data_IF_390081799816
#
_entry.id   IF_390081799816
#
_cell.length_a   1.000
_cell.length_b   1.000
_cell.length_c   1.000
_cell.angle_alpha   90.00
_cell.angle_beta   90.00
_cell.angle_gamma   90.00
#
_symmetry.space_group_name_H-M   'P 1'
#
loop_
_entity.id
_entity.type
_entity.pdbx_description
1 polymer ?
#
# COMPACT_ATOMS: atom_id res chain seq x y z
N UNK A 1 -72.91 -25.49 -29.12
CA UNK A 1 -73.20 -24.42 -28.04
C UNK A 1 -71.70 -24.13 -27.70
N UNK A 2 -71.66 -22.28 -28.09
CA UNK A 2 -70.54 -21.64 -27.95
C UNK A 2 -70.31 -21.17 -26.52
N UNK A 3 -68.50 -21.45 -25.92
CA UNK A 3 -68.25 -20.20 -25.59
C UNK A 3 -66.61 -20.84 -24.83
N UNK A 4 -65.98 -20.05 -25.58
CA UNK A 4 -64.47 -20.40 -25.22
C UNK A 4 -64.67 -19.42 -24.30
N UNK A 5 -63.58 -19.84 -22.73
CA UNK A 5 -63.83 -19.05 -21.70
C UNK A 5 -61.77 -19.40 -21.11
N UNK A 6 -60.72 -19.03 -21.59
CA UNK A 6 -59.58 -18.75 -21.20
C UNK A 6 -59.64 -17.65 -20.28
N UNK A 7 -59.04 -17.13 -18.94
CA UNK A 7 -58.49 -16.29 -18.41
C UNK A 7 -57.02 -16.59 -17.83
N UNK A 8 -56.59 -15.54 -18.85
CA UNK A 8 -55.42 -14.64 -17.67
C UNK A 8 -54.12 -15.71 -17.08
N UNK A 9 -53.01 -15.34 -18.17
CA UNK A 9 -51.95 -14.97 -17.99
C UNK A 9 -51.73 -13.87 -16.74
N UNK A 10 -50.80 -14.26 -15.81
CA UNK A 10 -50.73 -13.77 -14.08
C UNK A 10 -49.86 -14.12 -13.75
N UNK A 11 -48.30 -13.62 -14.25
CA UNK A 11 -47.19 -12.73 -13.90
C UNK A 11 -46.91 -13.75 -12.32
N UNK A 12 -45.95 -14.56 -12.73
CA UNK A 12 -45.05 -15.62 -12.23
C UNK A 12 -43.55 -15.12 -12.02
N UNK A 13 -43.16 -14.36 -12.98
CA UNK A 13 -41.80 -14.32 -13.82
C UNK A 13 -41.01 -13.18 -13.44
N UNK A 14 -41.40 -12.55 -12.25
CA UNK A 14 -40.29 -11.20 -11.66
C UNK A 14 -40.30 -11.51 -10.50
N UNK A 15 -39.99 -12.43 -9.47
CA UNK A 15 -39.58 -12.78 -8.50
C UNK A 15 -38.47 -13.49 -7.97
N UNK A 16 -37.89 -14.40 -8.77
CA UNK A 16 -37.02 -15.08 -8.98
C UNK A 16 -35.66 -14.37 -9.43
N UNK A 17 -35.20 -13.50 -10.02
CA UNK A 17 -34.25 -12.66 -10.82
C UNK A 17 -33.61 -11.67 -9.83
N UNK A 18 -34.88 -11.23 -9.00
CA UNK A 18 -34.08 -9.95 -8.10
C UNK A 18 -33.23 -10.98 -6.92
N UNK A 19 -33.57 -11.87 -6.61
CA UNK A 19 -33.48 -12.70 -5.68
C UNK A 19 -31.91 -13.66 -6.11
N UNK A 20 -31.44 -13.60 -6.79
CA UNK A 20 -30.24 -14.38 -7.26
C UNK A 20 -29.23 -12.90 -7.18
N UNK A 21 -29.63 -12.05 -7.15
CA UNK A 21 -28.31 -10.81 -7.52
C UNK A 21 -28.34 -10.23 -5.87
N UNK A 22 -29.27 -10.42 -5.16
CA UNK A 22 -29.47 -9.90 -3.77
C UNK A 22 -28.25 -11.09 -3.10
N UNK A 23 -28.17 -12.87 -4.01
CA UNK A 23 -27.82 -13.56 -3.05
C UNK A 23 -26.32 -13.64 -3.49
N UNK A 24 -25.77 -13.55 -4.63
CA UNK A 24 -24.89 -13.24 -5.11
C UNK A 24 -23.62 -12.12 -4.30
N UNK A 25 -24.22 -10.65 -4.45
CA UNK A 25 -24.28 -9.49 -3.00
C UNK A 25 -23.13 -10.24 -2.11
N UNK A 26 -24.69 -10.77 -1.61
CA UNK A 26 -24.20 -11.50 0.05
C UNK A 26 -23.07 -12.36 -0.11
N UNK A 27 -23.04 -13.29 -1.05
CA UNK A 27 -21.89 -14.34 -1.31
C UNK A 27 -20.40 -13.56 -1.28
N UNK A 28 -20.18 -12.53 -2.16
CA UNK A 28 -19.85 -12.00 -2.68
C UNK A 28 -18.87 -11.10 -1.71
N UNK A 29 -19.64 -10.47 -0.63
CA UNK A 29 -19.27 -9.67 1.08
C UNK A 29 -18.95 -10.49 2.04
N UNK A 30 -19.34 -11.75 2.02
CA UNK A 30 -18.89 -13.13 2.70
C UNK A 30 -17.66 -13.54 2.14
N UNK A 31 -17.54 -13.90 1.12
CA UNK A 31 -15.96 -14.12 0.38
C UNK A 31 -14.88 -13.41 1.04
N UNK A 32 -15.42 -11.77 0.64
CA UNK A 32 -14.62 -10.80 1.25
C UNK A 32 -14.08 -10.62 2.70
N UNK A 33 -15.11 -10.87 3.30
CA UNK A 33 -14.94 -10.54 4.94
C UNK A 33 -13.89 -12.42 5.35
N UNK A 34 -14.71 -13.51 4.70
CA UNK A 34 -13.47 -14.65 4.84
C UNK A 34 -12.02 -15.11 4.32
N UNK A 35 -11.62 -14.10 3.41
CA UNK A 35 -10.69 -13.47 3.03
C UNK A 35 -9.73 -12.51 4.03
N UNK A 36 -10.25 -11.28 4.52
CA UNK A 36 -9.99 -10.67 5.01
C UNK A 36 -9.52 -11.06 6.66
N UNK A 37 -10.41 -11.95 7.03
CA UNK A 37 -10.30 -12.54 8.31
C UNK A 37 -9.15 -13.62 8.46
N UNK A 38 -8.94 -14.21 7.32
CA UNK A 38 -8.06 -15.34 6.43
C UNK A 38 -6.55 -14.64 7.03
N UNK A 39 -5.94 -13.38 6.47
CA UNK A 39 -5.16 -12.43 6.36
C UNK A 39 -4.99 -12.01 7.19
N UNK A 40 -5.92 -11.75 7.96
CA UNK A 40 -5.49 -11.13 10.01
C UNK A 40 -5.14 -12.49 10.49
N UNK A 41 -5.14 -13.58 10.13
CA UNK A 41 -4.94 -15.00 10.92
C UNK A 41 -3.65 -15.43 10.82
N UNK A 42 -3.37 -15.20 9.76
CA UNK A 42 -1.70 -14.93 8.80
C UNK A 42 -0.86 -13.93 9.54
N UNK A 43 -1.32 -12.54 9.77
CA UNK A 43 -0.78 -11.55 10.49
C UNK A 43 -0.26 -11.84 11.90
N UNK A 44 -1.40 -12.57 12.39
CA UNK A 44 -1.63 -13.13 13.75
C UNK A 44 -0.11 -14.03 14.15
N UNK A 45 -0.09 -14.79 13.33
CA UNK A 45 0.98 -15.85 13.43
C UNK A 45 2.45 -15.69 12.80
N UNK A 46 2.67 -14.39 12.24
CA UNK A 46 3.55 -13.61 11.73
C UNK A 46 3.85 -12.76 13.02
N UNK A 47 2.96 -12.11 13.54
CA UNK A 47 3.44 -11.14 14.84
C UNK A 47 4.25 -11.80 15.80
N UNK A 48 3.39 -13.03 16.06
CA UNK A 48 3.93 -14.11 17.26
C UNK A 48 5.21 -15.14 17.29
N UNK A 49 5.70 -14.50 15.92
CA UNK A 49 7.41 -15.20 15.59
C UNK A 49 8.09 -13.96 15.59
N UNK A 50 8.13 -12.53 15.38
CA UNK A 50 8.74 -10.90 15.78
C UNK A 50 9.08 -11.49 16.84
N UNK A 51 10.67 -10.88 16.90
CA UNK A 51 11.30 -10.11 17.85
C UNK A 51 10.49 -9.01 18.29
N UNK A 52 11.01 -8.75 19.71
CA UNK A 52 10.75 -7.42 20.25
C UNK A 52 11.05 -6.25 19.30
N UNK A 53 10.24 -5.04 19.38
CA UNK A 53 11.11 -3.65 18.65
C UNK A 53 12.18 -3.56 19.23
N UNK A 54 12.25 -3.72 20.54
CA UNK A 54 14.00 -3.47 20.84
C UNK A 54 14.83 -4.20 20.90
N UNK A 55 14.94 -5.10 20.54
CA UNK A 55 15.83 -5.75 19.98
C UNK A 55 16.38 -5.70 18.42
N UNK A 56 15.44 -5.27 17.36
CA UNK A 56 15.45 -4.99 16.18
C UNK A 56 15.93 -3.27 16.43
N UNK A 57 15.64 -2.92 17.38
CA UNK A 57 16.21 -1.33 17.01
C UNK A 57 17.38 -1.34 17.84
N UNK A 58 17.94 -2.22 18.53
CA UNK A 58 19.58 -1.86 18.92
C UNK A 58 20.17 -2.81 17.86
N UNK A 59 20.02 -3.70 17.13
CA UNK A 59 20.64 -4.13 15.90
C UNK A 59 20.96 -2.99 14.89
N UNK A 60 19.70 -2.34 14.55
CA UNK A 60 19.64 -1.60 13.36
C UNK A 60 20.65 -0.15 13.66
N UNK A 61 20.58 0.17 15.21
CA UNK A 61 21.24 1.14 15.55
C UNK A 61 23.21 0.47 15.62
N UNK A 62 23.52 -0.76 16.21
CA UNK A 62 24.94 -1.22 15.75
C UNK A 62 25.08 -1.16 14.09
N UNK A 63 24.18 -1.27 13.55
CA UNK A 63 24.29 -1.73 11.74
C UNK A 63 25.07 -0.13 11.42
N UNK A 64 24.18 1.28 12.14
CA UNK A 64 24.59 2.22 11.59
C UNK A 64 25.50 3.41 11.63
N UNK A 65 25.90 2.76 13.58
CA UNK A 65 26.75 3.45 13.64
C UNK A 65 28.80 2.46 13.38
N UNK A 66 28.13 1.45 12.79
CA UNK A 66 29.49 0.49 12.60
C UNK A 66 30.56 0.85 11.32
N UNK A 67 29.61 1.66 10.30
CA UNK A 67 29.76 2.29 9.24
C UNK A 67 29.68 3.63 9.06
N UNK A 68 31.10 4.60 8.69
CA UNK A 68 30.41 6.13 9.03
C UNK A 68 30.20 6.36 7.46
N UNK A 69 29.08 7.55 7.49
CA UNK A 69 27.90 7.56 6.16
C UNK A 69 28.74 8.87 5.88
N UNK A 70 29.40 8.68 4.05
CA UNK A 70 30.14 9.44 3.57
C UNK A 70 29.02 11.05 3.68
N UNK A 71 28.19 11.05 3.55
CA UNK A 71 27.43 12.28 3.17
C UNK A 71 26.71 12.78 4.64
N UNK A 72 27.20 12.40 5.83
CA UNK A 72 26.98 12.90 7.14
C UNK A 72 28.25 13.69 7.68
N UNK A 73 27.93 14.53 8.31
CA UNK A 73 29.18 15.40 8.53
C UNK A 73 30.12 14.83 10.18
N UNK A 74 29.94 13.59 10.50
CA UNK A 74 30.65 13.25 11.36
C UNK A 74 31.50 11.86 10.97
N UNK A 75 31.71 12.32 9.36
CA UNK A 75 32.66 11.03 9.02
C UNK A 75 34.20 11.35 9.19
N UNK A 76 34.53 10.47 10.23
CA UNK A 76 36.45 10.43 9.98
C UNK A 76 37.04 10.51 8.52
N UNK A 77 37.15 11.01 7.58
CA UNK A 77 37.61 10.72 6.24
C UNK A 77 38.76 11.97 5.87
N UNK A 78 39.42 11.75 4.97
CA UNK A 78 39.62 12.86 4.48
C UNK A 78 38.65 13.87 3.87
N UNK A 79 38.62 14.69 3.72
CA UNK A 79 37.47 16.04 2.58
C UNK A 79 37.89 15.29 1.26
N UNK A 80 36.89 14.65 0.69
CA UNK A 80 37.09 14.51 -0.41
C UNK A 80 37.14 15.87 -1.77
N UNK A 81 37.82 16.19 -2.12
CA UNK A 81 37.41 17.37 -2.32
C UNK A 81 36.57 17.25 -4.21
N UNK A 82 37.09 16.18 -4.73
CA UNK A 82 35.39 15.81 -5.82
C UNK A 82 34.25 16.04 -5.26
N UNK A 83 33.88 16.00 -3.85
CA UNK A 83 31.98 15.55 -3.96
C UNK A 83 32.07 17.12 -4.04
N UNK A 84 32.54 18.44 -3.77
CA UNK A 84 32.72 19.58 -3.88
C UNK A 84 31.63 20.52 -5.27
N UNK A 85 32.11 19.46 -6.12
CA UNK A 85 31.25 19.29 -7.85
C UNK A 85 29.50 19.25 -7.70
N UNK A 86 29.57 18.21 -6.71
CA UNK A 86 28.32 17.47 -6.84
C UNK A 86 27.54 18.54 -5.84
N UNK A 87 27.78 18.46 -4.23
CA UNK A 87 27.25 19.22 -2.97
C UNK A 87 27.22 21.17 -2.82
N UNK A 88 28.80 21.48 -3.42
CA UNK A 88 28.99 22.83 -3.42
C UNK A 88 28.08 23.68 -4.89
N UNK A 89 28.09 23.29 -5.46
CA UNK A 89 27.48 23.87 -7.16
C UNK A 89 28.82 24.38 -7.07
N UNK A 90 28.14 24.75 -8.62
CA UNK A 90 29.06 25.73 -9.60
C UNK A 90 30.17 26.75 -9.26
N UNK A 91 31.42 26.25 -8.46
CA UNK A 91 32.21 27.26 -7.92
C UNK A 91 32.68 28.43 -8.96
N UNK A 92 32.33 28.57 -9.99
CA UNK A 92 32.58 29.37 -11.61
C UNK A 92 31.39 30.12 -12.18
N UNK A 93 30.27 30.18 -10.44
CA UNK A 93 28.83 30.78 -11.36
C UNK A 93 29.49 32.13 -10.92
N UNK A 94 29.72 33.13 -11.35
CA UNK A 94 29.64 34.37 -11.37
C UNK A 94 28.43 34.24 -11.92
N UNK A 95 27.48 34.45 -10.72
CA UNK A 95 25.67 34.38 -11.01
C UNK A 95 25.42 35.50 -12.28
N UNK A 96 24.67 34.78 -13.14
CA UNK A 96 23.66 35.45 -14.25
C UNK A 96 23.17 36.55 -13.64
N UNK A 97 23.75 37.92 -13.60
CA UNK A 97 22.11 38.74 -12.85
C UNK A 97 20.77 39.35 -13.76
N UNK A 98 20.54 37.73 -14.58
CA UNK A 98 19.26 37.82 -15.20
C UNK A 98 18.34 37.99 -14.23
N UNK A 99 17.49 39.32 -13.95
CA UNK A 99 16.31 39.00 -13.89
C UNK A 99 15.40 38.70 -14.66
N UNK A 100 14.33 37.34 -14.12
CA UNK A 100 13.61 36.78 -14.87
C UNK A 100 12.29 38.00 -14.77
N UNK A 101 11.95 38.33 -16.10
CA UNK A 101 10.92 39.46 -16.08
C UNK A 101 10.09 38.28 -16.62
#
# INVERSE_FOLDING_TARGET
>A
MSESASPITQRVQSSSTIDTRGKHRIQAELKRLEQEARFLEEELEQLEKLDKASTACKEMLSNVETRPDPLLPQTHGPLTPQWDRWFEGPQDSKGCRCWLL
#
